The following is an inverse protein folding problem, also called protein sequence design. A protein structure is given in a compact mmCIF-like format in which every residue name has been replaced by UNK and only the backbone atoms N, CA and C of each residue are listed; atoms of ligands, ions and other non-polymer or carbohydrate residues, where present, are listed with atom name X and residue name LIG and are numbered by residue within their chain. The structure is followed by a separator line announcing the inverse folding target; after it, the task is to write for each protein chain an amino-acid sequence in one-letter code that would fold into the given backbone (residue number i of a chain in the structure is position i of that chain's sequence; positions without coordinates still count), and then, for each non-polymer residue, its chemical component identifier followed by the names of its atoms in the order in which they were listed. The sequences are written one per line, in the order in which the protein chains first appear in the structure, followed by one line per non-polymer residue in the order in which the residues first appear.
data_IF_797445524197
#
_entry.id   IF_797445524197
#
_cell.length_a   1.000
_cell.length_b   1.000
_cell.length_c   1.000
_cell.angle_alpha   90.00
_cell.angle_beta   90.00
_cell.angle_gamma   90.00
#
_symmetry.space_group_name_H-M   'P 1'
#
loop_
_entity.id
_entity.type
_entity.pdbx_description
1 polymer ?
#
# COMPACT_ATOMS: atom_id res chain seq x y z
N UNK A 1 11.50 30.92 10.54
CA UNK A 1 12.25 29.82 9.61
C UNK A 1 10.64 29.50 9.35
N UNK A 2 9.85 30.08 7.86
CA UNK A 2 8.78 29.35 7.37
C UNK A 2 9.11 27.67 7.16
N UNK A 3 8.17 27.26 7.82
CA UNK A 3 7.78 25.69 7.71
C UNK A 3 6.89 25.64 6.14
N UNK A 4 8.14 25.24 5.22
CA UNK A 4 7.11 24.44 3.76
C UNK A 4 6.26 23.67 3.84
N UNK A 5 5.33 23.74 3.71
CA UNK A 5 3.85 22.72 3.86
C UNK A 5 4.37 21.54 3.33
N UNK A 6 4.14 20.44 4.25
CA UNK A 6 4.64 19.42 3.11
C UNK A 6 3.18 19.10 2.58
N UNK A 7 2.77 19.58 1.65
CA UNK A 7 1.63 19.03 0.91
C UNK A 7 1.32 19.52 -0.21
N UNK A 8 2.33 18.94 -0.77
CA UNK A 8 2.81 18.77 -2.78
C UNK A 8 0.95 18.09 -3.34
N UNK A 9 0.14 18.59 -4.15
CA UNK A 9 -0.88 17.86 -4.57
C UNK A 9 0.16 17.06 -5.72
N UNK A 10 0.11 15.50 -5.37
CA UNK A 10 0.76 14.59 -6.03
C UNK A 10 0.23 14.49 -7.03
N UNK A 11 1.14 14.64 -8.58
CA UNK A 11 0.59 14.38 -9.67
C UNK A 11 -0.46 13.28 -10.18
N UNK A 12 -0.68 12.25 -9.32
CA UNK A 12 -1.75 11.00 -9.13
C UNK A 12 -2.71 11.62 -8.47
N UNK A 13 -2.99 12.32 -7.46
CA UNK A 13 -3.85 12.86 -7.08
C UNK A 13 -4.63 13.93 -7.63
N UNK A 14 -3.57 14.40 -8.39
CA UNK A 14 -4.56 15.96 -9.01
C UNK A 14 -4.98 14.62 -10.33
N UNK A 15 -4.15 13.95 -10.96
CA UNK A 15 -5.50 13.08 -11.98
C UNK A 15 -6.42 12.34 -11.58
N UNK A 16 -6.34 12.15 -11.04
CA UNK A 16 -7.92 11.23 -9.63
C UNK A 16 -8.53 12.43 -9.44
N UNK A 17 -8.52 13.89 -8.68
CA UNK A 17 -9.68 14.66 -8.54
C UNK A 17 -10.19 15.33 -10.21
N UNK A 18 -9.41 15.46 -11.20
CA UNK A 18 -9.70 15.87 -12.40
C UNK A 18 -10.48 14.81 -13.00
N UNK A 19 -10.12 13.50 -12.78
CA UNK A 19 -10.52 12.26 -13.59
C UNK A 19 -12.55 12.12 -12.80
N UNK A 20 -12.47 12.62 -11.64
CA UNK A 20 -13.53 12.67 -10.54
C UNK A 20 -14.56 13.77 -11.04
N UNK A 21 -14.02 14.83 -11.35
CA UNK A 21 -14.66 16.47 -11.88
C UNK A 21 -15.05 16.49 -12.84
N UNK A 22 -14.22 15.87 -13.75
CA UNK A 22 -14.73 16.00 -14.89
C UNK A 22 -14.94 14.95 -16.64
N UNK A 23 -14.56 13.44 -15.63
CA UNK A 23 -14.20 12.79 -16.80
C UNK A 23 -13.98 13.05 -18.34
N UNK A 24 -15.01 12.55 -18.85
CA UNK A 24 -14.11 12.48 -20.16
C UNK A 24 -14.59 13.85 -20.77
N UNK A 25 -15.37 14.94 -20.28
CA UNK A 25 -15.20 16.42 -20.34
C UNK A 25 -14.01 17.28 -20.55
N UNK A 26 -13.74 18.36 -21.91
CA UNK A 26 -12.62 18.71 -21.61
C UNK A 26 -13.22 20.37 -20.39
N UNK A 27 -11.87 20.32 -20.27
CA UNK A 27 -11.46 21.90 -18.81
C UNK A 27 -10.49 22.70 -19.14
N UNK A 28 -10.23 23.96 -19.02
CA UNK A 28 -9.63 24.95 -18.80
C UNK A 28 -8.85 24.80 -17.56
N UNK A 29 -7.74 25.37 -17.82
CA UNK A 29 -7.26 25.69 -15.72
C UNK A 29 -7.69 26.42 -15.11
N UNK A 30 -8.61 27.38 -15.28
CA UNK A 30 -9.23 28.30 -14.58
C UNK A 30 -10.30 27.63 -13.90
N UNK A 31 -11.36 26.68 -14.90
CA UNK A 31 -12.35 26.01 -14.40
C UNK A 31 -11.74 24.68 -13.74
N UNK A 32 -10.85 24.00 -13.95
CA UNK A 32 -9.89 23.08 -12.88
C UNK A 32 -9.62 23.80 -11.44
N UNK A 33 -8.74 25.14 -12.07
CA UNK A 33 -8.45 25.14 -10.21
C UNK A 33 -9.87 25.66 -9.24
N UNK A 34 -10.65 26.60 -10.16
CA UNK A 34 -11.59 26.73 -9.17
C UNK A 34 -12.55 24.92 -8.79
N UNK A 35 -12.71 24.50 -9.81
CA UNK A 35 -12.98 22.74 -9.36
C UNK A 35 -12.69 22.01 -8.08
N UNK A 36 -11.13 22.02 -8.38
CA UNK A 36 -10.10 21.68 -7.85
C UNK A 36 -10.19 22.31 -6.19
N UNK A 37 -10.16 23.75 -5.91
CA UNK A 37 -10.22 24.23 -4.67
C UNK A 37 -11.70 24.19 -4.23
N UNK A 38 -12.83 23.99 -4.97
CA UNK A 38 -14.19 23.64 -4.24
C UNK A 38 -14.01 22.33 -3.27
N UNK A 39 -13.51 21.49 -4.69
CA UNK A 39 -13.40 19.85 -4.09
C UNK A 39 -12.66 19.56 -2.74
N UNK A 40 -11.40 20.27 -3.21
CA UNK A 40 -10.45 20.26 -2.01
C UNK A 40 -11.06 21.08 -0.27
N UNK A 41 -11.84 21.68 -0.92
CA UNK A 41 -12.35 22.82 0.59
C UNK A 41 -13.40 21.37 1.47
N UNK A 42 -14.53 21.00 0.33
CA UNK A 42 -15.48 20.00 0.80
C UNK A 42 -14.56 19.11 1.58
N UNK A 43 -13.55 18.06 0.94
CA UNK A 43 -13.02 16.81 1.60
C UNK A 43 -11.65 16.68 2.70
N UNK A 44 -10.74 18.07 2.88
CA UNK A 44 -10.07 17.84 3.51
C UNK A 44 -10.04 18.83 4.45
N UNK A 45 -10.68 20.39 4.41
CA UNK A 45 -11.27 21.43 5.16
C UNK A 45 -9.91 22.21 6.00
N UNK A 46 -8.63 21.65 4.60
CA UNK A 46 -7.73 22.63 5.45
C UNK A 46 -7.65 23.87 4.28
N UNK A 47 -7.43 25.27 5.38
CA UNK A 47 -7.76 26.26 4.45
C UNK A 47 -5.80 26.45 3.45
N UNK A 48 -4.89 26.07 3.84
CA UNK A 48 -3.39 25.71 3.32
C UNK A 48 -3.70 24.98 1.78
N UNK A 49 -4.50 24.27 1.38
CA UNK A 49 -4.94 23.81 0.22
C UNK A 49 -5.20 24.24 -0.80
N UNK A 50 -6.42 25.35 -0.06
CA UNK A 50 -6.88 26.28 -0.76
C UNK A 50 -5.75 26.95 -1.62
N UNK A 51 -4.37 27.62 -0.29
CA UNK A 51 -3.57 28.49 -1.70
C UNK A 51 -2.63 27.52 -2.67
N UNK A 52 -3.03 26.10 -2.97
CA UNK A 52 -2.52 25.48 -4.24
C UNK A 52 -3.77 25.24 -5.32
N UNK A 53 -4.54 25.44 -5.19
CA UNK A 53 -5.45 25.49 -6.08
C UNK A 53 -5.70 26.74 -6.79
N UNK A 54 -4.28 27.26 -6.87
CA UNK A 54 -4.52 29.08 -7.66
C UNK A 54 -4.56 28.86 -9.22
N UNK A 55 -4.60 29.54 -10.25
CA UNK A 55 -5.32 29.07 -11.86
C UNK A 55 -3.74 29.11 -12.18
N UNK A 56 -2.48 29.36 -11.81
CA UNK A 56 -1.28 29.98 -12.31
C UNK A 56 -0.19 28.08 -11.69
N UNK A 57 -0.97 27.75 -10.26
CA UNK A 57 -0.17 26.14 -9.80
C UNK A 57 -1.04 25.52 -10.54
N UNK A 58 -2.09 25.44 -10.97
CA UNK A 58 -2.97 24.38 -11.75
C UNK A 58 -2.19 24.15 -13.18
N UNK A 59 -2.28 25.45 -13.68
CA UNK A 59 -2.19 25.23 -15.24
C UNK A 59 -0.48 24.87 -14.93
N UNK A 60 0.22 24.81 -14.15
CA UNK A 60 1.78 24.18 -14.40
C UNK A 60 2.01 22.63 -14.31
N UNK A 61 0.62 22.18 -13.15
CA UNK A 61 0.73 21.11 -12.86
C UNK A 61 -0.18 20.26 -14.75
N UNK A 62 -1.35 21.14 -14.80
CA UNK A 62 -1.83 20.95 -16.16
C UNK A 62 -1.01 20.33 -17.23
N UNK A 63 0.23 21.54 -17.53
CA UNK A 63 1.25 21.40 -18.00
C UNK A 63 2.04 20.15 -17.66
N UNK A 64 2.41 19.61 -16.43
CA UNK A 64 3.15 18.57 -16.55
C UNK A 64 2.47 17.27 -16.74
N UNK A 65 1.43 17.23 -16.20
CA UNK A 65 0.37 16.31 -16.52
C UNK A 65 0.19 15.52 -18.72
N UNK A 66 0.27 16.93 -18.96
CA UNK A 66 0.13 16.57 -20.12
C UNK A 66 1.54 16.55 -21.22
N UNK A 67 2.70 16.54 -20.42
CA UNK A 67 4.21 16.04 -20.45
C UNK A 67 4.70 14.69 -19.86
N UNK A 68 3.78 14.30 -19.41
CA UNK A 68 3.52 12.56 -19.16
C UNK A 68 2.42 12.05 -20.04
N UNK A 69 1.72 12.61 -21.06
CA UNK A 69 0.72 11.80 -21.70
C UNK A 69 -0.12 11.46 -21.26
N UNK A 70 -0.74 11.87 -19.69
CA UNK A 70 -2.18 11.68 -19.20
C UNK A 70 -3.39 12.86 -19.94
N UNK A 71 -3.08 13.68 -20.09
CA UNK A 71 -3.75 14.83 -20.64
C UNK A 71 -3.27 15.19 -22.10
N UNK A 72 -4.55 15.03 -22.89
CA UNK A 72 -4.47 16.07 -24.56
C UNK A 72 -4.61 17.19 -23.99
N UNK A 73 -4.21 18.03 -25.04
CA UNK A 73 -4.44 19.75 -25.34
C UNK A 73 -4.75 20.04 -26.60
N UNK A 74 -5.60 21.05 -26.72
CA UNK A 74 -6.03 21.59 -27.51
C UNK A 74 -5.73 23.51 -27.64
N UNK A 75 -5.38 23.77 -28.70
CA UNK A 75 -5.71 25.35 -28.50
C UNK A 75 -6.92 26.26 -28.91
N UNK A 76 -7.61 26.55 -28.35
CA UNK A 76 -9.12 27.29 -28.49
C UNK A 76 -8.67 28.91 -28.67
N UNK A 77 -9.66 29.61 -29.21
CA UNK A 77 -9.56 31.02 -29.07
C UNK A 77 -10.49 31.75 -27.80
N UNK A 78 -10.10 32.90 -27.16
CA UNK A 78 -10.25 33.23 -25.97
C UNK A 78 -11.51 34.41 -26.58
N UNK A 79 -13.18 34.00 -26.90
CA UNK A 79 -13.72 35.32 -27.02
C UNK A 79 -13.83 35.96 -25.72
N UNK A 80 -14.04 37.28 -25.69
CA UNK A 80 -13.96 38.20 -25.31
C UNK A 80 -15.16 39.25 -25.49
N UNK A 81 -15.74 40.14 -24.79
CA UNK A 81 -16.82 41.17 -25.11
C UNK A 81 -16.31 42.34 -24.74
N UNK A 82 -16.31 43.07 -25.53
CA UNK A 82 -15.73 44.66 -25.07
C UNK A 82 -16.99 45.57 -24.31
N UNK A 83 -16.69 46.83 -23.89
CA UNK A 83 -17.38 47.26 -23.10
C UNK A 83 -19.37 47.51 -24.59
N UNK A 84 -19.11 47.83 -25.44
CA UNK A 84 -20.15 47.73 -26.40
C UNK A 84 -20.81 45.92 -26.72
N UNK A 85 -20.40 45.32 -26.07
CA UNK A 85 -21.33 43.80 -25.70
C UNK A 85 -20.65 43.12 -26.83
N UNK A 86 -19.55 43.65 -28.33
CA UNK A 86 -19.25 42.94 -29.05
C UNK A 86 -18.06 41.67 -28.46
N UNK A 87 -18.23 40.70 -29.61
CA UNK A 87 -17.28 39.66 -29.11
C UNK A 87 -16.14 39.98 -29.86
N UNK A 88 -15.01 39.58 -29.18
CA UNK A 88 -13.36 39.08 -30.14
C UNK A 88 -12.65 38.41 -29.18
N UNK A 89 -11.46 38.23 -30.31
CA UNK A 89 -10.58 37.21 -29.79
C UNK A 89 -9.54 38.06 -29.43
N UNK A 90 -9.46 37.45 -27.73
CA UNK A 90 -8.16 38.09 -26.60
C UNK A 90 -7.40 36.99 -26.30
N UNK A 91 -6.85 36.80 -27.44
CA UNK A 91 -5.95 35.78 -26.97
C UNK A 91 -6.45 33.92 -27.35
N UNK A 92 -5.84 32.95 -26.61
CA UNK A 92 -6.28 31.81 -26.71
C UNK A 92 -6.14 31.20 -25.17
N UNK A 93 -7.05 30.12 -25.35
CA UNK A 93 -6.57 29.12 -24.06
C UNK A 93 -6.55 28.03 -24.55
N UNK A 94 -5.85 26.97 -23.48
CA UNK A 94 -5.80 25.67 -23.51
C UNK A 94 -7.03 24.89 -23.02
N UNK A 95 -7.92 23.65 -24.00
CA UNK A 95 -8.75 23.23 -23.69
C UNK A 95 -7.43 21.37 -23.56
N UNK A 96 -8.11 21.09 -22.21
CA UNK A 96 -7.24 20.11 -21.72
C UNK A 96 -8.80 18.47 -21.27
N UNK A 97 -8.37 17.36 -22.01
CA UNK A 97 -8.94 16.21 -21.51
C UNK A 97 -7.77 14.87 -21.11
N UNK A 98 -8.81 14.07 -20.31
CA UNK A 98 -7.71 12.80 -19.97
C UNK A 98 -7.63 12.11 -20.83
N UNK A 99 -6.77 11.80 -21.29
CA UNK A 99 -6.68 10.31 -22.59
C UNK A 99 -6.40 9.05 -21.98
N UNK A 100 -6.81 8.17 -23.32
CA UNK A 100 -6.76 6.95 -22.94
C UNK A 100 -5.28 6.16 -22.03
N UNK A 101 -4.24 7.06 -21.89
CA UNK A 101 -2.98 6.43 -21.28
C UNK A 101 -3.41 6.84 -19.66
N UNK A 102 -4.09 8.44 -19.52
CA UNK A 102 -4.42 8.64 -18.01
C UNK A 102 -5.75 8.30 -17.76
N UNK A 103 -6.67 7.22 -18.02
CA UNK A 103 -7.38 6.42 -18.08
C UNK A 103 -7.36 4.89 -17.43
N UNK A 104 -6.34 4.25 -18.38
CA UNK A 104 -5.31 3.88 -18.24
C UNK A 104 -4.62 3.69 -16.79
N UNK A 105 -4.23 4.44 -16.26
CA UNK A 105 -3.01 4.59 -15.51
C UNK A 105 -4.07 5.01 -13.77
N UNK A 106 -4.99 5.50 -14.18
CA UNK A 106 -6.02 5.77 -13.10
C UNK A 106 -6.21 4.00 -13.19
N UNK A 107 -7.05 3.20 -13.53
CA UNK A 107 -7.61 2.59 -13.21
C UNK A 107 -6.04 1.45 -12.88
N UNK A 108 -5.05 0.76 -13.13
CA UNK A 108 -3.99 0.70 -12.67
C UNK A 108 -3.83 1.61 -10.88
N UNK A 109 -4.21 2.56 -10.69
CA UNK A 109 -3.78 2.94 -9.46
C UNK A 109 -5.22 2.72 -8.44
N UNK A 110 -6.08 2.28 -9.30
CA UNK A 110 -7.27 1.34 -8.42
C UNK A 110 -7.13 0.26 -8.29
N UNK A 111 -7.09 -0.68 -9.19
CA UNK A 111 -6.70 -1.79 -9.18
C UNK A 111 -5.01 -2.36 -8.47
N UNK A 112 -4.35 -1.59 -8.55
CA UNK A 112 -2.88 -1.65 -7.36
C UNK A 112 -4.02 -1.77 -5.97
N UNK A 113 -3.30 -3.17 -5.71
CA UNK A 113 -3.48 -3.50 -4.20
C UNK A 113 -2.78 -2.76 -3.66
N UNK A 114 -3.26 -2.14 -1.94
CA UNK A 114 -2.66 -1.68 -0.95
C UNK A 114 -1.46 -2.15 -0.38
N UNK A 115 -1.03 -3.69 -0.80
CA UNK A 115 0.17 -4.38 -0.53
C UNK A 115 0.73 -4.07 -1.20
N UNK A 116 2.05 -3.35 -1.03
CA UNK A 116 3.53 -3.89 -1.67
C UNK A 116 3.80 -5.14 -1.71
N UNK A 117 4.36 -5.44 -2.86
CA UNK A 117 4.51 -6.55 -3.41
C UNK A 117 6.06 -7.00 -2.17
N UNK A 118 6.51 -7.66 -1.55
CA UNK A 118 7.97 -7.98 -0.89
C UNK A 118 8.98 -7.53 -1.79
N UNK A 119 8.40 -8.11 -3.24
CA UNK A 119 9.34 -7.40 -4.49
C UNK A 119 9.57 -5.88 -4.47
N UNK A 120 8.75 -5.30 -4.52
CA UNK A 120 8.28 -3.87 -4.46
C UNK A 120 9.32 -3.23 -3.79
N UNK A 121 9.27 -3.64 -2.32
CA UNK A 121 9.95 -2.93 -0.95
C UNK A 121 11.44 -3.25 -1.39
N UNK A 122 11.66 -4.84 -2.12
CA UNK A 122 12.92 -4.85 -2.71
C UNK A 122 13.55 -4.32 -3.36
N UNK A 123 13.01 -3.31 -4.26
CA UNK A 123 13.06 -2.32 -5.56
C UNK A 123 13.51 -1.46 -5.54
N UNK A 124 12.19 -0.59 -4.16
CA UNK A 124 12.75 0.76 -3.78
C UNK A 124 14.06 0.56 -2.97
N UNK A 125 14.66 -0.07 -2.41
CA UNK A 125 15.32 0.02 -1.23
C UNK A 125 16.76 -0.86 -1.89
N UNK A 126 16.70 -1.09 -3.19
CA UNK A 126 18.09 -1.74 -4.01
C UNK A 126 19.06 -0.14 -4.37
N UNK A 127 18.49 0.94 -4.14
CA UNK A 127 19.73 2.36 -4.24
C UNK A 127 19.94 2.34 -2.27
N UNK A 128 19.76 1.80 -1.46
CA UNK A 128 20.13 1.48 0.31
C UNK A 128 21.08 0.37 0.00
N UNK A 129 22.94 1.10 0.67
CA UNK A 129 23.82 0.03 0.56
C UNK A 129 22.96 -1.21 2.09
N UNK A 130 22.34 -2.27 1.71
CA UNK A 130 21.70 -3.55 2.69
C UNK A 130 21.83 -4.26 1.74
N UNK A 131 22.63 -4.65 1.01
CA UNK A 131 22.60 -5.73 -0.25
C UNK A 131 22.96 -7.34 0.75
N UNK A 132 23.84 -7.02 1.86
CA UNK A 132 24.53 -7.87 2.74
C UNK A 132 23.39 -8.43 3.66
N UNK A 133 22.08 -7.48 4.43
CA UNK A 133 21.28 -7.83 5.09
C UNK A 133 19.77 -8.03 4.29
N UNK A 134 19.96 -8.00 2.79
CA UNK A 134 19.01 -8.26 2.04
C UNK A 134 19.37 -9.93 1.87
N UNK A 135 20.31 -9.90 1.45
CA UNK A 135 20.78 -11.55 0.86
C UNK A 135 20.75 -12.49 2.49
N UNK A 136 21.16 -11.97 3.30
CA UNK A 136 20.81 -12.78 5.16
C UNK A 136 19.32 -12.89 5.22
N UNK A 137 18.12 -11.98 4.73
CA UNK A 137 17.01 -11.94 5.01
C UNK A 137 16.10 -13.18 3.86
N UNK A 138 17.08 -13.09 2.60
CA UNK A 138 16.22 -14.46 1.68
C UNK A 138 16.79 -15.64 2.22
N UNK A 139 18.02 -16.04 2.61
CA UNK A 139 18.57 -17.04 2.72
C UNK A 139 17.84 -17.37 4.28
N UNK A 140 17.61 -16.66 5.32
CA UNK A 140 16.29 -17.10 6.46
C UNK A 140 15.15 -17.16 5.93
N UNK A 141 14.72 -16.32 5.38
CA UNK A 141 13.57 -16.96 4.56
C UNK A 141 13.45 -18.46 3.74
N UNK A 142 14.58 -18.76 3.23
CA UNK A 142 14.46 -20.51 2.67
C UNK A 142 14.85 -21.57 3.76
N UNK A 143 15.49 -20.72 4.59
CA UNK A 143 15.86 -21.73 5.73
C UNK A 143 14.05 -22.43 6.61
N UNK A 144 13.53 -21.34 6.68
CA UNK A 144 12.69 -20.92 7.53
C UNK A 144 12.75 -20.98 9.46
N UNK A 145 14.11 -20.28 9.69
CA UNK A 145 14.53 -19.93 10.22
C UNK A 145 13.86 -18.87 10.96
N UNK A 146 12.69 -19.02 11.75
CA UNK A 146 11.97 -17.78 12.20
C UNK A 146 12.46 -17.04 13.14
N UNK A 147 12.91 -17.95 14.44
CA UNK A 147 13.63 -17.16 15.36
C UNK A 147 14.67 -16.21 14.67
N UNK A 148 15.81 -16.04 13.78
CA UNK A 148 16.84 -15.55 13.59
C UNK A 148 16.19 -14.28 12.31
N UNK A 149 15.20 -14.91 11.45
CA UNK A 149 14.50 -13.69 11.19
C UNK A 149 13.54 -12.86 11.69
N UNK A 150 12.85 -13.16 12.89
CA UNK A 150 12.29 -11.88 13.92
C UNK A 150 13.46 -11.35 14.15
N UNK A 151 14.70 -11.59 14.37
CA UNK A 151 15.59 -10.39 15.05
C UNK A 151 16.02 -9.96 13.67
N UNK A 152 16.38 -10.43 12.59
CA UNK A 152 17.30 -9.17 11.56
C UNK A 152 15.49 -8.75 11.11
N UNK A 153 14.55 -8.57 10.90
CA UNK A 153 13.66 -7.66 11.04
C UNK A 153 13.88 -6.28 12.18
N UNK A 154 13.68 -6.79 13.26
CA UNK A 154 13.88 -6.29 14.10
C UNK A 154 14.62 -4.98 14.00
N UNK A 155 16.00 -5.81 14.21
CA UNK A 155 17.41 -4.95 13.53
C UNK A 155 16.85 -4.03 12.37
N UNK A 156 16.68 -4.21 11.26
CA UNK A 156 16.25 -3.87 9.87
C UNK A 156 14.89 -2.22 10.25
N UNK A 157 13.91 -2.62 11.18
CA UNK A 157 13.39 -2.03 11.83
C UNK A 157 13.97 -0.25 12.57
N UNK A 158 14.66 -1.00 13.25
CA UNK A 158 15.20 0.18 14.10
C UNK A 158 16.54 1.24 13.29
N UNK A 159 17.02 0.30 12.56
CA UNK A 159 18.14 1.31 11.46
C UNK A 159 16.73 1.80 10.50
N UNK A 160 15.80 1.87 10.13
CA UNK A 160 14.61 2.68 9.47
C UNK A 160 14.01 3.69 10.00
N UNK A 161 13.98 3.53 11.67
CA UNK A 161 13.44 4.30 12.32
C UNK A 161 14.63 5.70 12.23
N UNK A 162 15.64 5.02 12.56
CA UNK A 162 16.38 5.77 12.84
C UNK A 162 17.02 6.43 11.36
N UNK A 163 16.46 6.15 10.50
CA UNK A 163 16.75 6.79 8.87
C UNK A 163 15.88 7.81 8.54
N UNK A 164 14.69 7.45 8.84
CA UNK A 164 13.38 8.50 8.92
C UNK A 164 13.13 9.27 10.19
N UNK A 165 13.91 9.00 10.93
CA UNK A 165 14.15 10.20 11.85
C UNK A 165 15.25 11.27 11.49
N UNK A 166 15.89 10.95 10.81
CA UNK A 166 17.08 11.79 9.94
C UNK A 166 16.27 13.09 9.26
N UNK A 167 16.95 14.14 9.62
CA UNK A 167 16.32 15.62 9.09
C UNK A 167 16.30 15.35 7.11
N UNK A 168 16.76 14.59 6.72
CA UNK A 168 16.64 14.63 5.22
C UNK A 168 15.61 13.75 4.91
N UNK A 169 15.24 12.79 5.39
CA UNK A 169 13.57 11.74 5.42
C UNK A 169 12.77 12.33 5.42
N UNK A 170 12.61 13.22 6.13
CA UNK A 170 10.72 13.93 6.82
C UNK A 170 9.91 14.32 6.01
N UNK A 171 10.47 13.98 4.57
CA UNK A 171 9.54 14.61 2.94
C UNK A 171 8.91 13.24 2.73
N UNK A 172 9.03 12.00 3.52
CA UNK A 172 9.10 10.18 2.82
C UNK A 172 7.65 10.09 3.94
N UNK A 173 6.58 11.26 4.74
CA UNK A 173 5.68 10.90 6.02
C UNK A 173 5.25 9.43 4.98
N UNK A 174 4.62 9.49 4.25
CA UNK A 174 3.38 8.85 3.15
C UNK A 174 4.65 7.36 3.40
N UNK A 175 5.80 7.04 3.29
CA UNK A 175 6.78 5.94 2.50
C UNK A 175 6.72 5.28 4.61
N UNK A 176 7.26 6.04 5.49
CA UNK A 176 7.23 5.74 7.10
C UNK A 176 6.05 5.55 7.59
N UNK A 177 4.60 6.20 7.14
CA UNK A 177 3.46 5.52 7.63
C UNK A 177 3.25 3.99 7.05
N UNK A 178 3.52 4.29 5.54
CA UNK A 178 3.03 2.52 4.90
C UNK A 178 4.34 1.36 5.72
N UNK A 179 5.70 1.82 5.62
CA UNK A 179 6.50 1.17 6.57
C UNK A 179 6.00 0.62 8.28
N UNK A 180 5.83 1.67 9.03
CA UNK A 180 4.59 1.09 9.95
C UNK A 180 3.83 0.43 10.04
N UNK A 181 2.65 1.08 9.22
CA UNK A 181 1.77 -0.41 8.95
C UNK A 181 2.16 -1.74 8.60
N UNK A 182 3.45 -2.02 8.05
CA UNK A 182 3.46 -3.40 7.25
C UNK A 182 4.57 -3.70 8.75
N UNK A 183 5.32 -3.09 9.43
CA UNK A 183 6.11 -3.62 10.64
C UNK A 183 4.88 -4.05 11.57
N UNK A 184 3.88 -3.40 11.87
CA UNK A 184 2.87 -3.66 12.51
C UNK A 184 1.86 -4.93 12.07
N UNK A 185 2.00 -5.35 10.83
CA UNK A 185 0.74 -6.40 10.49
C UNK A 185 1.75 -7.70 10.34
N UNK A 186 2.96 -7.34 9.54
CA UNK A 186 4.73 -8.36 10.26
C UNK A 186 4.38 -9.15 11.70
N UNK A 187 4.42 -8.39 12.75
CA UNK A 187 4.36 -8.46 13.92
C UNK A 187 3.10 -9.20 14.47
N UNK A 188 2.29 -9.09 14.12
CA UNK A 188 0.60 -9.34 13.73
C UNK A 188 0.70 -10.83 13.27
N UNK A 189 1.06 -11.32 12.06
CA UNK A 189 0.92 -12.62 11.43
C UNK A 189 2.19 -12.73 12.40
N UNK A 190 2.94 -12.81 12.93
CA UNK A 190 3.93 -13.76 13.78
C UNK A 190 3.32 -14.27 14.77
N UNK A 191 3.17 -13.22 15.97
CA UNK A 191 2.09 -13.67 16.69
C UNK A 191 1.06 -14.63 16.42
N UNK A 192 0.27 -14.89 14.80
CA UNK A 192 -0.55 -15.63 14.98
C UNK A 192 0.51 -17.12 14.61
N UNK A 193 1.04 -16.97 14.12
CA UNK A 193 2.03 -18.11 13.50
C UNK A 193 2.39 -18.83 14.99
N UNK A 194 3.25 -18.01 15.97
CA UNK A 194 3.68 -19.13 17.09
C UNK A 194 2.51 -19.34 18.09
N UNK A 195 1.37 -18.95 18.10
CA UNK A 195 0.06 -19.32 18.64
C UNK A 195 -0.16 -20.57 17.92
N UNK A 196 0.01 -20.65 16.93
CA UNK A 196 -0.59 -22.26 15.62
C UNK A 196 0.45 -23.06 15.77
N UNK A 197 1.81 -22.59 15.84
CA UNK A 197 3.22 -23.40 16.24
C UNK A 197 2.55 -24.29 17.69
N UNK A 198 2.27 -23.25 19.08
CA UNK A 198 1.95 -24.54 20.31
C UNK A 198 0.75 -24.72 20.44
N UNK A 199 -0.57 -24.66 19.52
CA UNK A 199 -1.76 -25.58 19.05
C UNK A 199 -0.58 -26.54 18.95
N UNK A 200 -0.02 -26.97 17.51
CA UNK A 200 0.15 -28.05 17.39
C UNK A 200 1.27 -28.61 18.02
N UNK A 201 2.20 -28.20 18.37
CA UNK A 201 2.27 -29.05 19.98
C UNK A 201 1.77 -29.69 20.74
N UNK A 202 0.58 -28.81 21.15
CA UNK A 202 -0.05 -29.38 22.36
C UNK A 202 -0.90 -30.56 22.00
N UNK A 203 -1.19 -30.50 20.33
CA UNK A 203 -1.91 -31.98 19.76
C UNK A 203 -1.47 -32.86 19.41
N UNK A 204 0.19 -32.59 19.11
CA UNK A 204 1.11 -33.75 18.98
C UNK A 204 1.28 -34.44 20.47
N UNK A 205 1.41 -34.23 21.43
CA UNK A 205 1.55 -34.31 22.56
C UNK A 205 0.47 -35.15 23.39
N UNK A 206 -1.07 -34.55 22.62
CA UNK A 206 -1.99 -35.21 23.16
C UNK A 206 -2.38 -36.46 22.31
N UNK A 207 -1.91 -36.39 21.03
CA UNK A 207 -1.43 -38.03 20.01
C UNK A 207 -0.72 -39.01 20.83
N UNK A 208 0.12 -38.68 20.95
CA UNK A 208 1.14 -39.09 22.08
C UNK A 208 0.54 -40.39 23.28
N UNK A 209 -0.16 -38.97 23.87
CA UNK A 209 -0.66 -39.77 25.14
C UNK A 209 -1.90 -40.73 24.81
N UNK A 210 -2.94 -40.69 23.53
CA UNK A 210 -3.31 -41.19 23.07
C UNK A 210 -3.10 -42.56 22.78
N UNK A 211 -2.34 -42.72 22.18
CA UNK A 211 -1.50 -43.67 21.24
C UNK A 211 -1.34 -44.96 22.43
N UNK A 212 -0.33 -44.32 23.44
CA UNK A 212 -0.12 -45.29 24.73
C UNK A 212 -1.48 -45.56 25.38
N UNK A 213 -2.22 -44.72 25.63
CA UNK A 213 -3.38 -45.57 26.04
C UNK A 213 -4.30 -46.24 25.38
N UNK A 214 -4.14 -46.65 23.87
CA UNK A 214 -5.15 -47.24 22.82
C UNK A 214 -3.72 -48.85 23.43
N UNK A 215 -2.45 -48.44 23.16
CA UNK A 215 -1.27 -49.48 23.40
C UNK A 215 -1.94 -50.08 24.82
N UNK A 216 -2.05 -49.55 25.67
CA UNK A 216 -2.22 -50.64 27.39
C UNK A 216 -3.49 -51.07 26.93
N UNK A 217 -4.76 -50.57 26.64
CA UNK A 217 -5.88 -51.22 26.37
C UNK A 217 -6.05 -52.41 25.23
N UNK A 218 -5.39 -52.41 24.19
CA UNK A 218 -4.88 -53.56 23.60
C UNK A 218 -4.20 -54.79 24.01
N UNK A 219 -2.62 -54.36 25.01
CA UNK A 219 -2.29 -55.62 25.89
C UNK A 219 -3.30 -55.97 26.95
N UNK A 220 -4.29 -55.21 27.55
CA UNK A 220 -5.30 -55.78 28.25
C UNK A 220 -6.35 -56.51 27.79
N UNK A 221 -6.77 -55.86 26.43
CA UNK A 221 -8.01 -56.88 25.76
C UNK A 221 -7.21 -58.36 25.45
N UNK A 222 -6.02 -58.38 24.66
CA UNK A 222 -5.19 -59.80 24.69
C UNK A 222 -5.22 -60.58 26.13
N UNK A 223 -4.78 -59.93 26.74
CA UNK A 223 -4.86 -60.51 28.46
C UNK A 223 -6.48 -61.43 28.33
N UNK A 224 -6.75 -60.45 28.51
CA UNK A 224 -8.57 -60.98 28.59
C UNK A 224 -9.22 -62.08 27.84
N UNK A 225 -8.60 -62.09 26.68
CA UNK A 225 -8.85 -63.18 25.67
C UNK A 225 -8.14 -64.38 26.17
N UNK A 226 -6.90 -64.01 26.35
CA UNK A 226 -6.36 -65.55 26.32
C UNK A 226 -6.63 -66.35 27.80
N UNK A 227 -7.71 -65.50 28.46
CA UNK A 227 -8.20 -65.89 30.06
C UNK A 227 -10.02 -66.25 29.68
N UNK A 228 -10.16 -66.03 28.63
CA UNK A 228 -11.59 -67.05 27.74
C UNK A 228 -11.36 -68.19 27.01
N UNK A 229 -9.87 -68.57 27.08
CA UNK A 229 -9.92 -70.41 26.60
C UNK A 229 -10.83 -71.20 27.33
N UNK A 230 -11.62 -72.49 26.42
CA UNK A 230 -12.99 -72.37 27.05
C UNK A 230 -13.13 -73.79 27.91
N UNK A 231 -13.55 -73.05 28.95
CA UNK A 231 -14.20 -74.21 29.91
C UNK A 231 -15.58 -74.89 29.32
N UNK A 232 -15.62 -74.93 28.11
CA UNK A 232 -16.68 -75.85 27.59
C UNK A 232 -15.85 -76.56 26.22
N UNK A 233 -15.63 -77.67 26.60
CA UNK A 233 -15.61 -78.32 25.42
C UNK A 233 -14.58 -79.96 25.85
N UNK A 234 -15.40 -80.73 26.98
CA UNK A 234 -14.87 -82.10 26.68
C UNK A 234 -16.22 -82.93 27.07
N UNK A 235 -17.04 -83.42 26.53
CA UNK A 235 -17.84 -84.43 27.06
C UNK A 235 -17.02 -85.68 27.73
#
# INVERSE_FOLDING_TARGET
MMTMPSFILDFQKLLQTLATLFGMSEFDSKTAAKAVAEYLYLKEKDSRILGRATPKLISNDLRRLYQMGFLRRRKVPRRCKNKKGKKYNCGYKYMYEITAQGWRYLKHLRERPLFFTLKDIIEIYSGVPVIAKKATLIELLERDDIGKLFVLVNLITDDINRIFSSRGFRRFQMQEHLFKQWTTLLAYHYSVISELENQIKQRDLRISLLMEELKRCREQKNRLGALNLPYYLQP
#
